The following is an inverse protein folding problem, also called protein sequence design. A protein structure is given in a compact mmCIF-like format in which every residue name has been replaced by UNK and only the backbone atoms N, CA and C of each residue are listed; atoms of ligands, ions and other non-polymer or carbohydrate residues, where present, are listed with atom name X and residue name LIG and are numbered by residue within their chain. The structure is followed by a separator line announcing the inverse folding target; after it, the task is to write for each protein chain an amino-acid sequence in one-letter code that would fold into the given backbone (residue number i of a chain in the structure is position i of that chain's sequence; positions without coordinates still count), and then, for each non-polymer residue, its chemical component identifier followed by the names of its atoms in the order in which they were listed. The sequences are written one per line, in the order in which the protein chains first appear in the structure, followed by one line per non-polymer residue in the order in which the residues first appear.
data_IF_220428364092
#
_entry.id   IF_220428364092
#
_cell.length_a   1.000
_cell.length_b   1.000
_cell.length_c   1.000
_cell.angle_alpha   90.00
_cell.angle_beta   90.00
_cell.angle_gamma   90.00
#
_symmetry.space_group_name_H-M   'P 1'
#
loop_
_entity.id
_entity.type
_entity.pdbx_description
1 polymer ?
#
# COMPACT_ATOMS: atom_id res chain seq x y z
N UNK A 1 -12.48 4.23 26.65
CA UNK A 1 -12.06 4.00 25.58
C UNK A 1 -12.22 2.06 24.97
N UNK A 2 -13.17 1.74 24.24
CA UNK A 2 -12.94 0.55 23.83
C UNK A 2 -12.03 0.18 23.12
N UNK A 3 -12.10 -1.50 23.23
CA UNK A 3 -10.35 -1.88 22.43
C UNK A 3 -10.61 -1.90 20.94
N UNK A 4 -12.03 -2.05 20.27
CA UNK A 4 -12.57 -1.50 19.06
C UNK A 4 -11.83 0.13 18.45
N UNK A 5 -11.64 1.47 19.52
CA UNK A 5 -11.68 2.14 19.30
C UNK A 5 -10.53 2.34 19.60
N UNK A 6 -9.63 1.62 20.42
CA UNK A 6 -8.17 1.81 20.45
C UNK A 6 -7.82 1.40 18.84
N UNK A 7 -8.55 0.26 18.68
CA UNK A 7 -7.88 -0.69 17.60
C UNK A 7 -7.68 0.75 15.86
N UNK A 8 -9.13 1.44 16.05
CA UNK A 8 -9.41 2.49 14.96
C UNK A 8 -8.14 3.46 14.74
N UNK A 9 -8.37 3.49 16.37
CA UNK A 9 -7.15 4.93 16.15
C UNK A 9 -5.90 4.55 15.76
N UNK A 10 -5.44 3.36 16.51
CA UNK A 10 -4.07 2.86 16.19
C UNK A 10 -4.24 2.99 13.94
N UNK A 11 -4.79 2.06 13.65
CA UNK A 11 -5.64 2.30 12.31
C UNK A 11 -5.31 3.11 10.97
N UNK A 12 -5.88 4.30 11.99
CA UNK A 12 -5.66 5.70 11.29
C UNK A 12 -4.11 6.06 11.24
N UNK A 13 -3.44 6.49 11.97
CA UNK A 13 -2.07 6.44 12.14
C UNK A 13 -1.14 5.72 11.29
N UNK A 14 -1.58 3.95 12.00
CA UNK A 14 -0.55 3.07 10.97
C UNK A 14 0.34 3.10 9.95
N UNK A 15 -0.15 3.86 8.70
CA UNK A 15 0.52 3.58 7.17
C UNK A 15 1.43 4.94 7.51
N UNK A 16 1.21 6.40 8.65
CA UNK A 16 1.73 7.30 8.64
C UNK A 16 3.63 6.80 8.82
N UNK A 17 3.48 5.75 9.31
CA UNK A 17 4.92 4.73 10.04
C UNK A 17 5.73 4.25 8.93
N UNK A 18 5.35 4.52 7.60
CA UNK A 18 6.57 3.74 7.06
C UNK A 18 6.24 4.80 5.67
N UNK A 19 7.28 4.38 5.09
CA UNK A 19 8.00 5.39 3.75
C UNK A 19 7.58 4.24 2.17
N UNK A 20 7.23 2.88 2.89
CA UNK A 20 7.24 1.96 1.47
C UNK A 20 6.60 1.11 1.96
N UNK A 21 6.07 0.28 1.27
CA UNK A 21 5.42 -0.78 1.02
C UNK A 21 6.20 -2.12 0.21
N UNK A 22 5.77 -3.49 1.11
CA UNK A 22 5.73 -5.12 0.28
C UNK A 22 4.10 -4.52 -0.59
N UNK A 23 4.70 -4.93 -1.85
CA UNK A 23 4.01 -5.22 -2.64
C UNK A 23 3.98 -7.16 -3.42
N UNK A 24 2.77 -7.16 -3.75
CA UNK A 24 2.85 -8.55 -4.41
C UNK A 24 1.67 -8.96 -5.65
N UNK A 25 2.33 -9.15 -6.42
CA UNK A 25 1.67 -9.05 -7.93
C UNK A 25 1.60 -10.53 -8.58
N UNK A 26 0.90 -10.83 -9.51
CA UNK A 26 1.14 -12.00 -10.26
C UNK A 26 1.88 -12.02 -11.87
N UNK A 27 2.43 -12.89 -12.07
CA UNK A 27 2.98 -12.80 -13.66
C UNK A 27 1.81 -13.58 -14.68
N UNK A 28 2.27 -13.27 -15.55
CA UNK A 28 0.72 -14.31 -16.85
C UNK A 28 1.10 -16.03 -16.44
N UNK A 29 1.60 -16.56 -15.60
CA UNK A 29 1.83 -17.67 -15.88
C UNK A 29 1.01 -18.13 -13.89
N UNK A 30 0.23 -17.23 -13.47
CA UNK A 30 -0.15 -16.99 -11.70
C UNK A 30 0.93 -17.00 -11.22
N UNK A 31 2.12 -17.03 -11.15
CA UNK A 31 3.10 -17.08 -9.93
C UNK A 31 3.33 -15.83 -9.85
N UNK A 32 3.03 -15.97 -8.28
CA UNK A 32 3.06 -14.65 -6.98
C UNK A 32 4.25 -14.02 -7.23
N UNK A 33 4.65 -13.19 -7.39
CA UNK A 33 5.94 -11.89 -6.84
C UNK A 33 5.75 -11.06 -5.77
N UNK A 34 6.75 -11.21 -4.95
CA UNK A 34 6.81 -10.25 -3.56
C UNK A 34 7.38 -9.21 -3.84
N UNK A 35 7.86 -7.91 -4.00
CA UNK A 35 8.73 -7.01 -4.03
C UNK A 35 8.22 -5.68 -3.11
N UNK A 36 9.06 -4.75 -3.24
CA UNK A 36 8.61 -3.58 -2.30
C UNK A 36 8.72 -2.34 -3.26
N UNK A 37 8.06 -1.04 -2.90
CA UNK A 37 8.09 -0.07 -3.53
C UNK A 37 8.21 1.56 -2.36
N UNK A 38 8.85 2.82 -2.33
CA UNK A 38 8.22 3.99 -2.08
C UNK A 38 6.59 3.93 -2.81
N UNK A 39 6.16 4.74 -1.29
CA UNK A 39 4.75 5.01 -2.06
C UNK A 39 4.49 6.62 -0.98
N UNK A 40 3.17 6.82 -1.56
CA UNK A 40 2.23 8.37 -1.00
C UNK A 40 0.76 7.90 -1.20
N UNK A 41 0.19 8.54 -0.02
CA UNK A 41 -1.96 7.87 0.27
C UNK A 41 -2.45 9.62 0.14
N UNK A 42 -3.34 9.50 -0.40
CA UNK A 42 -4.23 10.58 -0.33
C UNK A 42 -5.00 10.27 1.10
N UNK A 43 -5.61 11.12 1.24
CA UNK A 43 -6.70 11.14 2.08
C UNK A 43 -8.08 10.02 2.02
N UNK A 44 -8.33 9.72 0.99
CA UNK A 44 -9.41 8.53 1.05
C UNK A 44 -8.85 7.47 0.75
N UNK A 45 -7.15 6.82 1.34
CA UNK A 45 -6.50 6.04 1.44
C UNK A 45 -6.13 5.16 0.03
N UNK A 46 -6.16 5.76 -0.69
CA UNK A 46 -5.42 5.73 -2.66
C UNK A 46 -4.44 5.34 -2.50
N UNK A 47 -3.45 4.45 -2.83
CA UNK A 47 -1.79 4.29 -2.93
C UNK A 47 -1.37 4.46 -3.81
N UNK A 48 -0.33 5.25 -4.21
CA UNK A 48 0.13 5.73 -5.44
C UNK A 48 1.59 5.51 -5.23
N UNK A 49 2.37 4.34 -6.26
CA UNK A 49 3.08 4.05 -6.50
C UNK A 49 4.11 4.62 -7.89
N UNK A 50 5.42 4.94 -7.67
CA UNK A 50 6.05 5.07 -8.87
C UNK A 50 7.32 4.45 -9.08
N UNK A 51 7.12 3.40 -10.07
CA UNK A 51 7.50 2.39 -10.30
C UNK A 51 8.50 2.45 -11.81
N UNK A 52 9.87 1.71 -12.00
CA UNK A 52 10.49 1.05 -13.27
C UNK A 52 9.63 0.52 -14.15
N UNK A 53 9.20 0.96 -15.41
CA UNK A 53 8.97 -0.44 -16.19
C UNK A 53 9.78 -1.29 -17.01
N UNK A 54 10.87 -1.16 -16.13
CA UNK A 54 11.89 -2.37 -16.07
C UNK A 54 11.18 -3.45 -15.13
N UNK A 55 10.88 -2.75 -13.67
CA UNK A 55 10.77 -3.75 -13.03
C UNK A 55 9.97 -5.01 -13.11
N UNK A 56 9.85 -6.58 -12.79
CA UNK A 56 8.76 -7.18 -12.78
C UNK A 56 7.70 -7.33 -11.94
N UNK A 57 7.26 -6.30 -11.11
CA UNK A 57 5.86 -5.98 -10.60
C UNK A 57 5.39 -4.85 -11.52
N UNK A 58 6.83 -4.32 -12.38
CA UNK A 58 5.42 -2.91 -13.12
C UNK A 58 5.20 -3.92 -14.59
N UNK A 59 5.75 -4.82 -15.12
CA UNK A 59 5.21 -5.78 -15.83
C UNK A 59 3.84 -6.58 -15.67
N UNK A 60 3.62 -7.04 -14.16
CA UNK A 60 3.03 -7.78 -14.12
C UNK A 60 1.37 -6.98 -13.44
N UNK A 61 1.63 -5.52 -12.94
CA UNK A 61 0.58 -4.69 -13.19
C UNK A 61 0.08 -4.18 -14.13
N UNK A 62 0.68 -4.20 -15.11
CA UNK A 62 0.12 -4.02 -16.53
C UNK A 62 -0.48 -5.34 -17.37
N UNK A 63 -0.58 -6.35 -17.06
CA UNK A 63 -1.10 -7.75 -17.07
C UNK A 63 -2.35 -7.93 -16.32
N UNK A 64 -1.85 -7.79 -15.20
CA UNK A 64 -3.33 -8.18 -14.27
C UNK A 64 -3.27 -6.64 -12.84
N UNK A 65 -4.55 -5.80 -12.93
CA UNK A 65 -3.95 -5.28 -12.17
C UNK A 65 -4.39 -5.32 -10.62
N UNK A 66 -4.26 -6.65 -10.38
CA UNK A 66 -4.18 -6.97 -8.90
C UNK A 66 -3.07 -6.59 -8.54
N UNK A 67 -3.02 -6.13 -6.75
CA UNK A 67 -2.02 -5.85 -6.32
C UNK A 67 -2.10 -5.88 -4.90
N UNK A 68 -1.71 -6.88 -4.38
CA UNK A 68 -1.59 -6.66 -3.00
C UNK A 68 -0.57 -5.73 -2.06
N UNK A 69 -1.23 -4.96 -1.36
CA UNK A 69 0.01 -4.39 -0.65
C UNK A 69 -0.08 -4.21 1.27
N UNK A 70 1.27 -4.22 1.36
CA UNK A 70 1.19 -4.95 3.15
C UNK A 70 2.59 -3.66 3.55
N UNK A 71 1.69 -3.32 4.56
CA UNK A 71 2.73 -2.41 5.69
C UNK A 71 2.51 -3.00 6.82
N UNK A 72 3.86 -3.50 7.37
CA UNK A 72 4.36 -4.39 8.76
C UNK A 72 5.36 -4.03 9.18
N UNK A 73 5.14 -3.86 10.35
CA UNK A 73 6.00 -2.81 11.05
C UNK A 73 7.35 -3.69 11.06
N UNK A 74 8.63 -3.13 11.89
CA UNK A 74 9.71 -3.41 11.79
C UNK A 74 10.02 -5.05 12.95
N UNK A 75 10.60 -5.61 12.23
CA UNK A 75 10.85 -6.79 13.18
C UNK A 75 11.83 -6.75 14.36
N UNK A 76 12.49 -5.68 14.07
CA UNK A 76 13.11 -5.29 15.42
C UNK A 76 12.55 -4.70 16.75
N UNK A 77 11.36 -4.22 16.16
CA UNK A 77 10.31 -2.83 17.39
C UNK A 77 9.41 -4.13 17.62
N UNK A 78 9.11 -5.39 17.14
CA UNK A 78 8.18 -6.18 17.30
C UNK A 78 8.04 -7.14 18.54
N UNK A 79 7.50 -6.45 19.75
CA UNK A 79 7.51 -7.32 20.97
C UNK A 79 7.71 -8.82 21.23
N UNK A 80 6.34 -9.57 20.17
CA UNK A 80 5.75 -11.06 19.86
C UNK A 80 5.90 -10.67 18.54
N UNK A 81 6.64 -11.66 17.99
CA UNK A 81 6.75 -12.09 16.19
C UNK A 81 5.85 -12.39 15.95
N UNK A 82 4.60 -13.43 16.66
CA UNK A 82 3.66 -14.19 15.82
C UNK A 82 2.41 -13.42 16.13
N UNK A 83 2.78 -11.93 16.77
CA UNK A 83 1.75 -10.55 16.49
C UNK A 83 2.00 -9.82 15.82
N UNK A 84 3.23 -9.91 15.12
CA UNK A 84 3.70 -8.62 14.59
C UNK A 84 2.40 -7.72 13.66
N UNK A 85 2.56 -6.27 14.07
CA UNK A 85 1.28 -5.92 13.44
C UNK A 85 1.96 -5.54 12.11
N UNK A 86 0.41 -5.53 11.52
CA UNK A 86 0.46 -5.57 9.82
C UNK A 86 -0.93 -5.14 9.31
N UNK A 87 -0.45 -4.58 8.26
CA UNK A 87 -2.17 -4.21 7.34
C UNK A 87 -1.78 -4.27 6.01
N UNK A 88 -2.64 -5.56 5.75
CA UNK A 88 -2.61 -5.19 3.88
C UNK A 88 -3.78 -4.90 3.57
N UNK A 89 -3.71 -4.03 2.28
CA UNK A 89 -5.07 -3.98 1.27
C UNK A 89 -5.10 -5.10 -0.09
N UNK A 90 -5.90 -5.80 -0.92
CA UNK A 90 -6.14 -5.85 -1.87
C UNK A 90 -6.95 -4.52 -2.89
N UNK A 91 -5.84 -4.53 -3.82
CA UNK A 91 -5.94 -3.52 -4.27
C UNK A 91 -6.47 -3.78 -6.03
N UNK A 92 -6.97 -2.73 -6.48
CA UNK A 92 -6.83 -2.96 -7.96
C UNK A 92 -6.24 -1.59 -8.60
N UNK A 93 -5.07 -1.35 -9.35
CA UNK A 93 -4.15 -0.43 -10.15
C UNK A 93 -4.17 -0.33 -11.05
N UNK A 94 -4.53 1.19 -11.45
CA UNK A 94 -4.78 2.26 -12.46
C UNK A 94 -3.71 2.79 -12.32
N UNK A 95 -3.54 3.12 -14.20
CA UNK A 95 -2.46 4.10 -14.61
C UNK A 95 -2.84 5.35 -14.35
N UNK A 96 -1.86 6.18 -13.87
CA UNK A 96 -2.16 7.52 -14.06
C UNK A 96 -0.51 7.94 -15.58
N UNK A 97 -2.02 8.79 -16.74
CA UNK A 97 -1.36 8.69 -17.65
C UNK A 97 -0.03 9.84 -17.29
N UNK A 98 0.97 9.80 -17.62
CA UNK A 98 2.15 10.91 -17.52
C UNK A 98 1.66 11.89 -18.53
N UNK A 99 1.85 13.34 -17.84
CA UNK A 99 2.48 14.92 -18.14
C UNK A 99 0.67 15.29 -17.63
N UNK A 100 -0.19 14.22 -17.47
CA UNK A 100 -1.44 14.69 -17.12
C UNK A 100 -1.28 15.84 -16.11
N UNK A 101 -2.61 16.50 -15.49
CA UNK A 101 -2.26 17.00 -14.32
C UNK A 101 -2.56 16.48 -13.20
N UNK A 102 -2.97 15.64 -13.27
CA UNK A 102 -3.11 14.07 -11.94
C UNK A 102 -1.75 13.47 -11.85
N UNK A 103 -1.13 13.51 -12.75
CA UNK A 103 0.42 12.89 -12.58
C UNK A 103 1.79 13.44 -12.00
N UNK A 104 1.11 14.52 -12.93
CA UNK A 104 1.99 16.18 -12.09
C UNK A 104 1.77 16.26 -10.76
N UNK A 105 0.33 16.09 -10.00
CA UNK A 105 -0.12 16.18 -8.52
C UNK A 105 0.88 15.45 -8.00
N UNK A 106 0.61 14.01 -8.16
CA UNK A 106 1.03 12.63 -7.79
C UNK A 106 2.34 12.35 -7.74
N UNK A 107 3.43 13.30 -8.29
CA UNK A 107 4.98 13.09 -8.60
C UNK A 107 5.05 14.28 -8.08
N UNK A 108 4.59 15.77 -7.43
CA UNK A 108 4.97 16.43 -6.69
C UNK A 108 4.45 16.33 -5.50
N UNK A 109 3.90 15.50 -5.12
CA UNK A 109 3.95 14.57 -3.69
C UNK A 109 4.64 14.11 -3.31
N UNK A 110 5.27 12.83 -4.60
CA UNK A 110 6.40 12.29 -4.20
C UNK A 110 7.80 13.09 -3.99
N UNK A 111 7.97 14.20 -4.84
CA UNK A 111 9.01 14.85 -4.40
C UNK A 111 9.09 15.70 -3.34
N UNK A 112 7.76 16.54 -2.85
CA UNK A 112 7.76 16.72 -1.44
C UNK A 112 8.25 15.82 -0.12
N UNK A 113 7.73 14.48 -0.61
CA UNK A 113 7.96 13.33 0.44
C UNK A 113 9.51 12.92 0.45
N UNK A 114 10.17 12.61 -0.70
CA UNK A 114 11.16 11.95 -0.62
C UNK A 114 12.25 13.18 -1.75
N UNK A 115 12.19 14.45 -2.01
CA UNK A 115 13.05 14.84 -2.34
C UNK A 115 13.77 14.78 -3.76
N UNK A 116 15.16 15.33 -3.86
CA UNK A 116 15.30 15.63 -5.22
C UNK A 116 15.77 14.22 -6.23
N UNK A 117 15.38 13.11 -5.69
CA UNK A 117 15.48 11.87 -6.28
C UNK A 117 14.20 11.35 -7.21
N UNK A 118 13.23 12.01 -7.28
CA UNK A 118 11.89 12.35 -7.90
C UNK A 118 12.76 13.30 -9.27
N UNK A 119 13.44 14.29 -9.27
CA UNK A 119 13.94 14.90 -10.46
C UNK A 119 14.40 13.78 -11.42
N UNK A 120 15.14 12.96 -10.82
CA UNK A 120 15.77 12.17 -11.81
C UNK A 120 15.04 11.49 -12.42
N UNK A 121 13.91 10.89 -11.89
CA UNK A 121 12.96 9.74 -12.11
C UNK A 121 12.15 10.29 -13.00
N UNK A 122 11.88 11.89 -13.04
CA UNK A 122 10.71 12.29 -13.69
C UNK A 122 11.60 12.46 -15.40
N UNK A 123 12.93 12.50 -15.37
CA UNK A 123 13.97 12.20 -16.54
C UNK A 123 13.70 10.82 -17.10
N UNK A 124 13.05 9.51 -16.77
CA UNK A 124 12.98 8.22 -16.81
C UNK A 124 11.51 8.06 -17.23
N UNK A 125 11.51 7.77 -19.16
CA UNK A 125 10.39 7.50 -19.79
C UNK A 125 9.57 6.36 -19.10
N UNK A 126 10.39 5.43 -19.00
CA UNK A 126 9.73 3.97 -18.40
C UNK A 126 8.87 4.21 -17.02
N UNK A 127 9.50 5.25 -16.12
CA UNK A 127 8.70 4.93 -14.39
C UNK A 127 7.13 5.15 -15.34
N UNK A 128 6.48 4.59 -13.66
CA UNK A 128 5.03 4.54 -14.13
C UNK A 128 4.54 4.97 -12.61
N UNK A 129 3.38 5.70 -13.04
CA UNK A 129 2.21 6.02 -11.53
C UNK A 129 1.11 5.26 -11.52
N UNK A 130 1.08 4.62 -10.90
CA UNK A 130 -0.15 3.44 -10.59
C UNK A 130 -0.56 4.06 -9.17
N UNK A 131 -2.10 4.25 -9.34
CA UNK A 131 -2.90 4.35 -8.37
C UNK A 131 -3.79 3.10 -8.07
N UNK A 132 -3.35 2.69 -6.53
CA UNK A 132 -3.58 1.51 -6.02
C UNK A 132 -4.95 1.65 -5.01
N UNK A 133 -5.88 0.81 -5.55
CA UNK A 133 -7.38 1.47 -4.87
C UNK A 133 -8.21 0.52 -3.98
N UNK A 134 -7.97 0.34 -2.59
CA UNK A 134 -8.05 -0.83 -2.12
C UNK A 134 -9.45 -1.35 -2.23
N UNK A 135 -10.03 -2.55 -1.97
CA UNK A 135 -11.24 -3.06 -2.08
C UNK A 135 -11.57 -4.14 -0.80
N UNK A 136 -10.33 -4.07 -0.22
CA UNK A 136 -10.78 -5.02 1.38
C UNK A 136 -9.28 -5.05 1.89
N UNK A 137 -9.50 -4.94 3.23
CA UNK A 137 -8.36 -5.34 3.97
C UNK A 137 -8.13 -6.33 5.04
N UNK A 138 -7.18 -6.32 5.70
CA UNK A 138 -6.85 -6.35 7.21
C UNK A 138 -5.88 -6.20 8.04
N UNK A 139 -6.29 -5.64 9.38
CA UNK A 139 -5.01 -5.45 10.01
C UNK A 139 -5.11 -6.28 11.68
N UNK A 140 -3.71 -6.27 11.82
CA UNK A 140 -3.97 -7.22 12.97
C UNK A 140 -2.88 -6.46 13.50
N UNK A 141 -2.66 -6.49 14.99
CA UNK A 141 -2.16 -5.70 16.28
C UNK A 141 -1.78 -6.21 17.51
N UNK A 142 -2.37 -7.81 17.35
CA UNK A 142 -2.23 -8.74 18.52
C UNK A 142 -3.22 -9.83 18.44
N UNK A 143 -2.46 -10.66 19.30
CA UNK A 143 -3.40 -11.94 19.46
C UNK A 143 -4.73 -11.53 19.75
N UNK A 144 -5.92 -12.07 18.95
CA UNK A 144 -7.37 -11.83 19.17
C UNK A 144 -7.67 -10.49 18.64
N UNK A 145 -6.55 -10.09 17.99
CA UNK A 145 -6.64 -8.53 17.60
C UNK A 145 -6.61 -8.41 15.80
N UNK A 146 -7.05 -9.15 15.25
CA UNK A 146 -7.33 -8.83 13.81
C UNK A 146 -8.96 -8.40 13.40
N UNK A 147 -8.47 -7.83 12.61
CA UNK A 147 -10.06 -6.91 12.45
C UNK A 147 -9.92 -7.23 10.45
N UNK A 148 -10.96 -6.50 10.18
CA UNK A 148 -11.19 -6.86 8.78
C UNK A 148 -11.95 -5.22 7.79
N UNK A 149 -11.49 -5.36 7.35
CA UNK A 149 -11.93 -3.59 6.34
C UNK A 149 -12.37 -3.65 4.91
N UNK A 150 -13.73 -3.47 5.10
CA UNK A 150 -14.70 -3.44 3.76
C UNK A 150 -14.22 -2.14 2.56
N UNK A 151 -13.82 -2.32 2.04
CA UNK A 151 -13.58 -1.31 0.54
C UNK A 151 -14.90 -0.27 0.27
N UNK A 152 -16.04 -0.56 0.59
CA UNK A 152 -17.44 0.54 0.88
C UNK A 152 -17.05 1.33 2.22
N UNK A 153 -16.52 1.51 3.26
CA UNK A 153 -15.94 1.58 4.04
C UNK A 153 -14.79 1.70 4.68
N UNK A 154 -13.43 2.11 4.49
CA UNK A 154 -11.94 1.94 4.68
C UNK A 154 -11.83 2.61 6.02
N UNK A 155 -12.66 3.48 6.78
CA UNK A 155 -12.49 4.32 7.68
C UNK A 155 -12.77 2.96 9.18
N UNK A 156 -13.58 2.44 8.31
CA UNK A 156 -14.43 1.05 9.38
C UNK A 156 -13.33 -0.31 9.92
N UNK A 157 -13.66 -0.82 11.28
CA UNK A 157 -12.85 -2.03 11.58
C UNK A 157 -13.60 -2.74 12.03
N UNK A 158 -13.98 -4.38 11.34
CA UNK A 158 -14.63 -4.99 12.19
C UNK A 158 -13.65 -6.36 12.48
N UNK A 159 -14.33 -6.36 14.13
CA UNK A 159 -13.45 -7.50 14.65
C UNK A 159 -13.67 -9.01 14.01
N UNK A 160 -12.53 -9.75 13.65
CA UNK A 160 -12.53 -11.20 13.19
C UNK A 160 -12.36 -12.26 14.52
N UNK A 161 -13.30 -12.67 14.68
CA UNK A 161 -13.47 -13.53 15.64
C UNK A 161 -13.15 -15.01 15.21
N UNK A 162 -12.20 -15.83 16.54
CA UNK A 162 -12.00 -17.39 16.16
C UNK A 162 -13.21 -17.89 15.89
N UNK A 163 -13.72 -18.81 15.00
CA UNK A 163 -14.68 -19.77 14.68
C UNK A 163 -14.03 -21.09 15.66
#
# INVERSE_FOLDING_TARGET
MSQLEKATLEYQQFTQEFQSIIISTVNDEGMPNGSYTPFVMDEFKNIYIYVSGLSPHTQNINLNHKVNVLFIEDEAQTPQIFARRRLNYDCTATLIERETEKWLNIVGKFEAHFGEIIELLRGLADFRVFKLTPHSGRFVIGFGQAYYIDGDNLEKLVQIGRQ
#
